data_IF_825597570012
#
_entry.id   IF_825597570012
#
_cell.length_a   1.000
_cell.length_b   1.000
_cell.length_c   1.000
_cell.angle_alpha   90.00
_cell.angle_beta   90.00
_cell.angle_gamma   90.00
#
_symmetry.space_group_name_H-M   'P 1'
#
loop_
_entity.id
_entity.type
_entity.pdbx_description
1 polymer ?
#
# COMPACT_ATOMS: atom_id res chain seq x y z
N UNK A 1 -23.28 -1.41 45.66
CA UNK A 1 -24.28 -1.62 44.13
C UNK A 1 -24.43 -3.28 43.79
N UNK A 2 -25.79 -3.79 43.53
CA UNK A 2 -26.29 -4.87 44.05
C UNK A 2 -26.32 -6.02 42.68
N UNK A 3 -25.19 -6.76 42.48
CA UNK A 3 -25.50 -7.38 40.69
C UNK A 3 -26.75 -7.73 40.72
N UNK A 4 -27.26 -7.54 39.45
CA UNK A 4 -28.24 -7.98 39.03
C UNK A 4 -28.42 -9.41 38.21
N UNK A 5 -28.78 -10.31 38.51
CA UNK A 5 -28.54 -11.82 37.57
C UNK A 5 -29.63 -11.86 36.76
N UNK A 6 -28.98 -11.67 35.62
CA UNK A 6 -30.59 -11.97 34.46
C UNK A 6 -30.77 -13.77 34.47
N UNK A 7 -31.34 -14.46 34.66
CA UNK A 7 -32.04 -16.05 34.05
C UNK A 7 -32.37 -15.78 32.93
N UNK A 8 -31.67 -16.13 31.73
CA UNK A 8 -32.10 -16.54 30.43
C UNK A 8 -32.72 -18.02 30.32
N UNK A 9 -34.12 -18.07 30.13
CA UNK A 9 -34.21 -19.43 30.16
C UNK A 9 -33.99 -20.15 28.16
N UNK A 10 -33.86 -21.14 28.27
CA UNK A 10 -33.30 -21.49 27.44
C UNK A 10 -34.49 -22.21 26.90
N UNK A 11 -35.90 -22.57 25.59
CA UNK A 11 -36.68 -23.01 25.05
C UNK A 11 -36.41 -22.99 23.47
N UNK A 12 -36.25 -24.55 23.23
CA UNK A 12 -35.79 -24.96 21.69
C UNK A 12 -37.45 -25.71 21.59
N UNK A 13 -37.65 -25.66 20.25
CA UNK A 13 -38.74 -26.28 19.59
C UNK A 13 -38.08 -26.86 18.79
N UNK A 14 -37.91 -28.76 18.43
CA UNK A 14 -37.82 -29.81 17.58
C UNK A 14 -39.03 -29.41 16.70
N UNK A 15 -38.90 -29.36 15.31
CA UNK A 15 -39.99 -29.91 14.15
C UNK A 15 -38.98 -30.27 13.05
N UNK A 16 -38.85 -31.31 13.08
CA UNK A 16 -38.86 -32.43 11.54
C UNK A 16 -39.15 -32.51 10.67
N UNK A 17 -38.81 -31.67 9.51
CA UNK A 17 -39.57 -31.50 8.13
C UNK A 17 -38.65 -32.43 7.15
N UNK A 18 -39.48 -33.68 6.53
CA UNK A 18 -38.81 -34.41 5.31
C UNK A 18 -38.47 -33.39 4.23
N UNK A 19 -37.54 -34.86 3.45
CA UNK A 19 -36.42 -34.32 2.23
C UNK A 19 -37.06 -34.68 0.73
N UNK A 20 -37.26 -34.44 -0.05
CA UNK A 20 -37.01 -34.82 -1.82
C UNK A 20 -37.03 -33.42 -2.65
N UNK A 21 -36.59 -33.21 -3.63
CA UNK A 21 -35.61 -34.11 -4.70
C UNK A 21 -34.60 -33.27 -5.73
N UNK A 22 -33.29 -33.52 -5.71
CA UNK A 22 -32.95 -33.99 -7.56
C UNK A 22 -32.84 -32.47 -8.12
N UNK A 23 -32.03 -33.14 -8.76
CA UNK A 23 -30.91 -32.07 -10.05
C UNK A 23 -29.83 -31.56 -10.13
N UNK A 24 -28.65 -31.88 -9.84
CA UNK A 24 -28.33 -32.81 -11.77
C UNK A 24 -27.31 -32.03 -12.32
N UNK A 25 -26.09 -33.00 -12.77
CA UNK A 25 -25.49 -32.08 -14.04
C UNK A 25 -23.64 -32.24 -13.82
N UNK A 26 -23.29 -33.24 -14.05
CA UNK A 26 -21.60 -33.28 -14.44
C UNK A 26 -21.22 -32.71 -15.20
N UNK A 27 -19.96 -32.23 -15.77
CA UNK A 27 -19.19 -31.66 -16.60
C UNK A 27 -17.97 -31.91 -16.33
N UNK A 28 -17.25 -32.98 -17.02
CA UNK A 28 -15.73 -32.84 -17.23
C UNK A 28 -15.08 -31.53 -17.54
N UNK A 29 -14.04 -30.97 -17.13
CA UNK A 29 -13.13 -30.17 -17.33
C UNK A 29 -11.82 -30.45 -17.38
N UNK A 30 -10.32 -31.02 -17.97
CA UNK A 30 -9.45 -31.19 -17.81
C UNK A 30 -8.67 -29.95 -17.54
N UNK A 31 -7.96 -30.26 -17.09
CA UNK A 31 -6.52 -29.46 -16.30
C UNK A 31 -6.31 -27.87 -16.69
N UNK A 32 -6.45 -26.90 -15.79
CA UNK A 32 -5.86 -25.82 -16.25
C UNK A 32 -4.93 -25.41 -14.84
N UNK A 33 -4.02 -25.46 -14.57
CA UNK A 33 -3.10 -25.29 -13.31
C UNK A 33 -3.21 -23.88 -13.36
N UNK A 34 -4.33 -22.88 -12.15
CA UNK A 34 -4.37 -21.34 -11.82
C UNK A 34 -4.07 -21.55 -10.63
N UNK A 35 -3.00 -21.58 -9.92
CA UNK A 35 -2.95 -20.85 -8.81
C UNK A 35 -3.92 -20.57 -8.30
N UNK A 36 -4.54 -20.96 -7.13
CA UNK A 36 -5.71 -20.57 -6.54
C UNK A 36 -4.65 -19.10 -5.63
N UNK A 37 -4.72 -18.07 -6.10
CA UNK A 37 -4.81 -17.04 -5.42
C UNK A 37 -6.40 -16.70 -4.65
N UNK A 38 -5.76 -16.91 -3.25
CA UNK A 38 -6.70 -16.85 -2.16
C UNK A 38 -7.92 -15.18 -3.12
N UNK A 39 -9.24 -16.43 -3.15
CA UNK A 39 -10.30 -15.51 -3.32
C UNK A 39 -11.40 -14.97 -2.45
N UNK A 40 -10.59 -14.60 -1.22
CA UNK A 40 -11.52 -13.67 -0.33
C UNK A 40 -12.00 -12.82 -1.60
N UNK A 41 -13.61 -11.99 -1.39
CA UNK A 41 -13.96 -10.87 -1.86
C UNK A 41 -12.82 -9.64 -1.36
N UNK A 42 -12.07 -9.30 -1.37
CA UNK A 42 -11.16 -8.25 -1.12
C UNK A 42 -12.58 -6.87 -1.21
N UNK A 43 -12.76 -6.29 0.10
CA UNK A 43 -13.94 -5.18 0.26
C UNK A 43 -12.91 -4.13 -0.92
N UNK A 44 -13.62 -3.57 -1.45
CA UNK A 44 -12.98 -2.43 -2.58
C UNK A 44 -12.77 -1.55 -1.81
N UNK A 45 -13.33 -1.45 -0.29
CA UNK A 45 -12.25 -0.15 0.39
C UNK A 45 -11.33 -0.57 1.55
N UNK A 46 -10.49 -1.44 1.31
CA UNK A 46 -9.17 -1.72 1.48
C UNK A 46 -8.46 -1.77 1.74
N UNK A 47 -7.91 -0.90 2.67
CA UNK A 47 -6.48 0.03 2.54
C UNK A 47 -6.50 0.88 3.82
N UNK A 48 -4.78 1.96 3.39
CA UNK A 48 -5.19 2.95 4.17
C UNK A 48 -5.32 4.32 3.77
N UNK A 49 -6.09 5.02 4.84
CA UNK A 49 -7.36 5.96 4.31
C UNK A 49 -6.51 7.13 5.31
N UNK A 50 -6.14 8.90 4.62
CA UNK A 50 -5.80 9.86 5.91
C UNK A 50 -6.78 10.85 5.17
N UNK A 51 -7.13 11.52 5.65
CA UNK A 51 -7.73 13.20 5.84
C UNK A 51 -8.21 13.99 6.73
N UNK A 52 -9.27 14.63 6.82
CA UNK A 52 -9.68 15.65 7.29
C UNK A 52 -11.46 15.46 7.54
N UNK A 53 -11.14 15.47 9.34
CA UNK A 53 -12.65 15.61 9.70
C UNK A 53 -13.59 16.94 8.91
N UNK A 54 -14.63 17.30 9.16
CA UNK A 54 -15.35 18.21 8.46
C UNK A 54 -15.09 19.47 9.89
N UNK A 55 -14.90 18.99 11.23
CA UNK A 55 -14.04 19.86 11.81
C UNK A 55 -12.90 20.79 12.14
N UNK A 56 -12.04 20.14 11.33
CA UNK A 56 -10.81 20.13 11.00
C UNK A 56 -9.68 19.44 11.91
N UNK A 57 -10.55 18.30 12.73
CA UNK A 57 -9.53 17.23 12.99
C UNK A 57 -8.82 16.39 11.53
N UNK A 58 -7.81 15.69 12.19
CA UNK A 58 -7.35 14.26 11.40
C UNK A 58 -7.75 13.31 11.46
N UNK A 59 -8.31 12.19 10.23
CA UNK A 59 -8.38 11.12 10.53
C UNK A 59 -7.65 9.91 9.99
N UNK A 60 -7.27 9.17 10.48
CA UNK A 60 -6.25 7.93 9.53
C UNK A 60 -7.91 6.53 10.07
N UNK A 61 -7.71 5.99 8.90
CA UNK A 61 -8.31 4.59 8.82
C UNK A 61 -7.99 3.34 8.31
N UNK A 62 -7.81 2.39 8.79
CA UNK A 62 -7.30 0.91 8.19
C UNK A 62 -8.64 0.15 7.98
N UNK A 63 -9.00 0.13 6.91
CA UNK A 63 -10.22 -0.84 6.37
C UNK A 63 -9.17 -2.00 6.32
N UNK A 64 -9.47 -2.97 6.44
CA UNK A 64 -9.24 -4.62 6.08
C UNK A 64 -10.04 -5.41 5.31
N UNK A 65 -9.71 -6.39 4.93
CA UNK A 65 -10.39 -6.95 3.55
C UNK A 65 -11.67 -7.57 3.81
N UNK A 66 -11.50 -7.85 5.57
CA UNK A 66 -12.95 -8.50 5.73
C UNK A 66 -13.93 -7.18 5.67
N UNK A 67 -13.60 -6.34 5.78
CA UNK A 67 -14.70 -4.75 5.90
C UNK A 67 -14.18 -4.47 7.54
N UNK A 68 -13.50 -5.14 8.41
CA UNK A 68 -12.90 -4.38 9.35
C UNK A 68 -12.22 -3.35 9.52
N UNK A 69 -13.01 -2.08 10.14
CA UNK A 69 -12.73 -0.56 10.04
C UNK A 69 -11.67 -0.50 11.88
N UNK A 70 -10.23 0.34 11.53
CA UNK A 70 -9.72 0.89 12.61
C UNK A 70 -9.52 2.33 12.56
N UNK A 71 -9.80 3.03 13.27
CA UNK A 71 -9.49 4.86 12.88
C UNK A 71 -9.18 5.38 14.21
N UNK A 72 -8.50 6.32 14.01
CA UNK A 72 -7.62 6.89 14.96
C UNK A 72 -8.51 8.67 14.74
N UNK A 73 -8.96 9.14 15.29
CA UNK A 73 -8.73 10.57 15.35
C UNK A 73 -7.80 11.37 16.43
N UNK A 74 -7.81 12.89 15.46
CA UNK A 74 -6.54 13.56 15.92
C UNK A 74 -6.70 14.64 16.06
N UNK A 75 -6.50 15.97 16.76
CA UNK A 75 -6.14 17.42 16.31
C UNK A 75 -4.54 17.28 16.06
N UNK A 76 -4.17 18.69 15.83
CA UNK A 76 -2.68 19.08 15.58
C UNK A 76 -1.85 19.18 17.23
N UNK A 77 -2.42 18.67 18.26
CA UNK A 77 -2.06 18.28 19.75
C UNK A 77 -2.17 16.80 20.02
N UNK A 78 -3.33 16.52 19.71
CA UNK A 78 -3.33 15.09 20.48
C UNK A 78 -4.10 13.97 19.93
N UNK A 79 -4.43 12.63 20.17
CA UNK A 79 -5.72 11.51 19.94
C UNK A 79 -6.48 12.18 20.47
N UNK A 80 -8.05 12.40 19.95
CA UNK A 80 -9.05 12.98 20.39
C UNK A 80 -9.98 11.77 20.59
N UNK A 81 -9.79 10.88 19.80
CA UNK A 81 -10.44 9.62 19.78
C UNK A 81 -10.17 8.57 18.73
N UNK A 82 -11.18 7.21 18.96
CA UNK A 82 -10.98 6.08 17.85
C UNK A 82 -11.72 5.82 17.17
N UNK A 83 -12.03 4.84 16.07
CA UNK A 83 -13.26 4.70 15.24
C UNK A 83 -12.98 2.72 15.56
N UNK A 84 -13.77 1.94 15.73
CA UNK A 84 -13.55 0.63 15.08
C UNK A 84 -15.42 0.49 14.94
N UNK A 85 -15.32 -0.68 13.89
CA UNK A 85 -16.34 -0.91 13.17
C UNK A 85 -16.44 -2.01 11.81
N UNK A 86 -17.00 -1.40 11.26
CA UNK A 86 -17.09 -2.41 9.66
C UNK A 86 -17.65 -1.17 8.71
N UNK A 87 -16.71 -1.49 7.45
CA UNK A 87 -17.07 -0.13 6.28
C UNK A 87 -17.02 -1.31 5.17
N UNK A 88 -17.76 -0.76 3.70
CA UNK A 88 -17.56 -1.03 2.98
C UNK A 88 -18.15 -0.27 1.68
N UNK A 89 -17.24 -0.68 0.04
CA UNK A 89 -17.48 0.36 -1.01
C UNK A 89 -17.92 -0.95 -2.06
N UNK A 90 -19.44 -0.29 -2.29
CA UNK A 90 -20.17 -1.41 -3.12
C UNK A 90 -20.31 -0.15 -4.39
N UNK A 91 -19.77 -0.39 -5.64
CA UNK A 91 -20.21 0.35 -6.60
C UNK A 91 -19.95 1.76 -6.68
N UNK A 92 -19.54 1.71 -5.94
CA UNK A 92 -18.74 3.51 -5.92
C UNK A 92 -19.54 4.47 -4.25
N UNK A 93 -20.23 3.75 -3.64
CA UNK A 93 -21.19 3.78 -2.77
C UNK A 93 -20.84 3.35 -1.08
N UNK A 94 -20.04 4.24 -0.70
CA UNK A 94 -19.47 4.29 0.63
C UNK A 94 -20.64 4.09 1.50
N UNK A 95 -20.32 3.18 2.64
CA UNK A 95 -21.32 2.79 3.90
C UNK A 95 -20.32 2.31 5.05
N UNK A 96 -20.65 2.81 6.09
CA UNK A 96 -19.48 2.41 7.52
C UNK A 96 -20.37 2.72 9.10
N UNK A 97 -20.60 1.34 9.75
CA UNK A 97 -21.36 1.28 11.01
C UNK A 97 -19.87 1.74 11.69
N UNK A 98 -19.95 2.65 12.83
CA UNK A 98 -18.25 2.74 13.74
C UNK A 98 -19.02 3.04 15.02
N UNK A 99 -18.60 2.64 15.93
CA UNK A 99 -18.36 3.09 17.40
C UNK A 99 -17.19 3.87 17.58
N UNK A 100 -17.70 5.22 17.76
CA UNK A 100 -16.73 6.43 18.01
C UNK A 100 -16.13 6.40 19.47
N UNK A 101 -15.05 6.05 19.61
CA UNK A 101 -14.78 6.32 21.18
C UNK A 101 -14.32 8.08 21.21
N UNK A 102 -15.04 8.92 21.99
CA UNK A 102 -14.92 10.48 22.45
C UNK A 102 -14.11 10.13 23.30
N UNK A 103 -12.44 10.58 23.49
CA UNK A 103 -11.61 10.78 24.43
C UNK A 103 -12.06 11.84 25.60
N UNK A 104 -12.44 12.70 25.18
CA UNK A 104 -12.92 14.33 25.65
C UNK A 104 -13.80 14.24 27.27
N UNK A 105 -15.33 13.11 26.22
CA UNK A 105 -16.56 12.72 27.03
C UNK A 105 -16.56 11.45 27.65
N UNK A 106 -15.75 10.72 27.43
CA UNK A 106 -15.53 9.15 27.57
C UNK A 106 -16.72 8.13 27.07
N UNK A 107 -17.34 9.01 25.69
CA UNK A 107 -18.14 8.30 25.11
C UNK A 107 -18.30 7.31 23.99
N UNK A 108 -19.02 6.55 23.80
CA UNK A 108 -18.58 5.41 22.57
C UNK A 108 -20.00 5.02 21.52
N UNK A 109 -20.52 6.01 21.13
CA UNK A 109 -21.87 5.97 20.25
C UNK A 109 -21.29 5.24 18.94
N UNK A 110 -22.27 4.36 18.57
CA UNK A 110 -22.41 3.47 17.29
C UNK A 110 -23.31 4.79 16.42
N UNK A 111 -22.26 5.23 15.57
CA UNK A 111 -22.23 6.04 14.01
C UNK A 111 -22.47 5.43 12.88
N UNK A 112 -23.25 5.57 12.00
CA UNK A 112 -23.46 5.13 10.50
C UNK A 112 -23.34 6.45 9.69
N UNK A 113 -21.96 6.08 8.96
CA UNK A 113 -21.55 7.14 8.06
C UNK A 113 -22.09 6.67 6.59
N UNK A 114 -22.42 7.60 5.92
CA UNK A 114 -22.79 7.29 4.32
C UNK A 114 -21.78 8.37 3.08
N UNK A 115 -21.88 7.48 2.24
CA UNK A 115 -21.35 8.56 0.90
C UNK A 115 -20.99 7.82 -0.11
N UNK A 116 -19.88 8.77 -0.77
CA UNK A 116 -18.75 8.10 -1.92
C UNK A 116 -17.90 7.19 -1.86
N UNK A 117 -17.12 6.81 -2.74
CA UNK A 117 -16.16 6.71 -2.74
C UNK A 117 -15.72 5.82 -4.28
N UNK A 118 -14.19 6.69 -4.68
CA UNK A 118 -13.52 5.70 -5.59
C UNK A 118 -12.30 4.54 -5.03
N UNK A 119 -12.28 3.19 -5.06
CA UNK A 119 -11.25 2.61 -4.82
C UNK A 119 -9.63 2.66 -5.33
N UNK A 120 -9.03 2.58 -3.97
CA UNK A 120 -7.86 3.13 -4.10
C UNK A 120 -7.55 4.68 -4.12
N UNK A 121 -8.51 5.86 -4.25
CA UNK A 121 -8.61 7.07 -4.25
C UNK A 121 -9.30 7.94 -3.46
N UNK A 122 -10.14 7.89 -2.91
CA UNK A 122 -10.81 8.95 -2.11
C UNK A 122 -12.11 7.99 -1.62
N UNK A 123 -12.58 8.55 -0.53
CA UNK A 123 -13.65 8.27 0.16
C UNK A 123 -14.23 9.95 0.64
N UNK A 124 -15.10 10.26 0.25
CA UNK A 124 -16.27 10.97 1.23
C UNK A 124 -17.40 10.11 1.94
N UNK A 125 -17.58 10.92 3.23
CA UNK A 125 -18.38 10.28 4.12
C UNK A 125 -18.85 11.07 4.61
N UNK A 126 -20.22 11.12 5.08
CA UNK A 126 -20.79 11.86 5.81
C UNK A 126 -22.16 11.30 7.15
N UNK A 127 -22.20 11.86 8.42
CA UNK A 127 -22.41 11.27 9.08
C UNK A 127 -23.84 11.99 9.99
N UNK A 128 -24.41 11.80 11.13
CA UNK A 128 -25.14 12.85 11.69
C UNK A 128 -24.62 13.10 12.53
N UNK A 129 -25.52 14.76 12.60
CA UNK A 129 -25.36 15.55 13.71
C UNK A 129 -23.95 16.66 13.09
N UNK A 130 -23.89 16.40 11.64
CA UNK A 130 -22.60 17.18 10.64
C UNK A 130 -21.84 16.56 10.95
N UNK A 131 -21.84 15.75 11.07
CA UNK A 131 -20.28 14.78 10.83
C UNK A 131 -20.12 14.41 9.66
N UNK A 132 -18.34 13.92 9.48
CA UNK A 132 -18.14 13.88 8.30
C UNK A 132 -16.60 13.98 8.14
N UNK A 133 -15.80 13.44 7.15
CA UNK A 133 -14.54 13.33 7.06
C UNK A 133 -14.13 12.85 5.32
N UNK A 134 -13.22 13.24 4.60
CA UNK A 134 -12.87 13.05 3.42
C UNK A 134 -11.07 12.50 3.64
N UNK A 135 -11.03 11.46 2.90
CA UNK A 135 -9.76 10.55 3.39
C UNK A 135 -9.54 9.93 1.55
N UNK A 136 -7.68 9.97 1.57
CA UNK A 136 -7.39 9.75 0.52
C UNK A 136 -6.33 8.09 0.86
N UNK A 137 -6.56 7.47 -0.17
CA UNK A 137 -5.54 6.56 -0.28
C UNK A 137 -3.82 6.65 0.06
N UNK A 138 -3.61 5.85 0.99
CA UNK A 138 -2.21 5.58 0.86
C UNK A 138 -1.56 4.20 0.10
N UNK A 139 -0.99 4.39 -0.64
CA UNK A 139 -0.50 3.50 -2.08
C UNK A 139 0.62 2.42 -1.06
N UNK A 140 1.37 3.16 0.12
CA UNK A 140 2.06 2.37 1.04
C UNK A 140 1.56 0.88 1.47
N UNK A 141 -0.24 1.00 1.80
CA UNK A 141 -0.75 -0.06 1.96
C UNK A 141 -0.39 -1.05 1.26
N UNK A 142 -0.69 -1.08 0.18
CA UNK A 142 -0.10 -2.14 -1.45
C UNK A 142 1.19 -2.91 -0.94
N UNK A 143 2.17 -2.42 -0.57
CA UNK A 143 3.38 -2.76 0.16
C UNK A 143 3.31 -3.98 0.77
N UNK A 144 4.19 -4.96 0.87
CA UNK A 144 4.32 -6.07 1.70
C UNK A 144 4.75 -5.83 3.07
N UNK A 145 4.22 -6.73 3.83
CA UNK A 145 4.55 -6.66 5.47
C UNK A 145 6.01 -6.75 5.97
N UNK A 146 6.47 -6.09 6.19
CA UNK A 146 7.82 -6.86 6.71
C UNK A 146 8.73 -6.75 8.42
N UNK A 147 8.47 -7.66 9.00
CA UNK A 147 9.21 -7.55 10.15
C UNK A 147 10.32 -7.16 10.18
N UNK A 148 11.12 -6.88 9.05
CA UNK A 148 12.77 -5.48 9.41
C UNK A 148 12.07 -4.38 9.35
N UNK A 149 11.28 -4.15 8.43
CA UNK A 149 10.66 -2.47 8.15
C UNK A 149 9.91 -2.09 9.69
N UNK A 150 9.31 -2.80 10.29
CA UNK A 150 8.67 -2.35 12.01
C UNK A 150 9.73 -2.73 13.16
N UNK A 151 10.72 -3.60 12.89
CA UNK A 151 11.75 -3.81 14.08
C UNK A 151 12.63 -2.91 14.58
N UNK A 152 12.49 -2.71 15.62
CA UNK A 152 13.56 -1.32 16.05
C UNK A 152 12.94 -0.49 17.37
N UNK A 153 13.32 0.71 17.71
CA UNK A 153 12.45 1.40 18.79
C UNK A 153 11.41 2.70 18.34
N UNK A 154 10.77 2.87 18.80
CA UNK A 154 9.67 3.79 18.53
C UNK A 154 9.46 4.20 19.85
N UNK A 155 9.56 5.85 19.42
CA UNK A 155 8.94 7.15 20.65
C UNK A 155 7.46 7.35 20.50
N UNK A 156 7.15 6.76 21.92
CA UNK A 156 5.53 6.92 21.65
C UNK A 156 5.48 8.26 22.57
N UNK A 157 5.53 8.95 22.97
CA UNK A 157 5.73 10.16 23.90
C UNK A 157 7.39 10.74 23.90
N UNK A 158 8.15 11.52 24.66
CA UNK A 158 9.28 12.35 24.53
C UNK A 158 9.86 11.16 25.68
N UNK A 159 9.56 10.66 26.73
CA UNK A 159 10.26 9.45 28.06
C UNK A 159 9.72 8.44 27.18
N UNK A 160 8.96 7.82 27.12
CA UNK A 160 8.73 6.16 26.41
C UNK A 160 8.53 5.68 25.39
N UNK A 161 9.57 4.56 25.40
CA UNK A 161 10.05 4.37 24.23
C UNK A 161 9.82 2.66 24.39
N UNK A 162 9.22 2.21 22.83
CA UNK A 162 8.55 0.55 22.65
C UNK A 162 9.48 0.10 21.71
N UNK A 163 10.36 -1.05 22.15
CA UNK A 163 10.89 -1.77 21.05
C UNK A 163 10.56 -2.96 20.55
N UNK A 164 10.18 -2.90 19.29
CA UNK A 164 9.71 -4.71 18.41
C UNK A 164 10.89 -5.22 17.80
N UNK A 165 10.72 -5.87 18.39
CA UNK A 165 12.11 -7.44 17.88
C UNK A 165 11.45 -7.71 16.46
N UNK A 166 12.46 -8.49 16.09
CA UNK A 166 12.52 -9.18 14.56
C UNK A 166 11.29 -10.32 14.78
N UNK A 167 11.17 -11.28 15.89
CA UNK A 167 9.94 -11.76 16.22
C UNK A 167 8.69 -11.22 16.14
N UNK A 168 8.91 -9.93 16.31
CA UNK A 168 7.38 -9.26 16.23
C UNK A 168 7.26 -8.66 17.96
N UNK A 169 7.54 -9.51 18.53
CA UNK A 169 7.65 -9.66 20.25
C UNK A 169 8.01 -7.87 20.62
N UNK A 170 7.01 -7.48 21.58
CA UNK A 170 7.26 -6.12 22.42
C UNK A 170 7.49 -6.18 23.37
N UNK A 171 7.66 -5.06 24.31
CA UNK A 171 7.59 -5.03 25.65
C UNK A 171 7.44 -3.56 25.91
N UNK A 172 6.80 -2.79 26.74
CA UNK A 172 6.20 -1.69 27.00
C UNK A 172 6.29 -1.24 28.45
N UNK A 173 7.46 -0.94 28.78
CA UNK A 173 6.98 -0.07 30.10
C UNK A 173 6.55 0.83 30.09
N UNK A 174 5.25 1.35 30.56
CA UNK A 174 5.03 2.68 30.50
C UNK A 174 4.86 3.34 31.62
N UNK A 175 4.82 2.99 33.14
CA UNK A 175 5.34 3.16 34.43
C UNK A 175 6.27 1.55 34.91
N UNK A 176 6.57 2.17 36.32
CA UNK A 176 7.23 0.94 37.38
C UNK A 176 6.61 0.04 37.26
N UNK A 177 5.23 0.02 37.36
CA UNK A 177 4.13 -0.80 37.93
C UNK A 177 3.28 -0.88 36.32
N UNK A 178 3.20 -0.45 35.47
CA UNK A 178 2.78 -0.94 34.12
C UNK A 178 3.40 -1.71 32.88
N UNK A 179 3.13 -2.62 32.17
CA UNK A 179 4.04 -2.87 30.88
C UNK A 179 3.02 -3.77 30.64
N UNK A 180 2.77 -3.47 29.20
CA UNK A 180 1.87 -4.36 28.16
C UNK A 180 2.87 -5.41 27.44
N UNK A 181 2.82 -6.34 27.44
CA UNK A 181 3.74 -6.99 26.62
C UNK A 181 2.91 -8.16 25.44
N UNK A 182 3.45 -7.75 24.08
CA UNK A 182 2.63 -8.41 22.84
C UNK A 182 3.68 -9.30 22.02
N UNK A 183 2.71 -8.85 21.07
CA UNK A 183 3.24 -9.02 19.32
C UNK A 183 2.85 -8.44 18.46
N UNK A 184 3.20 -8.34 17.44
CA UNK A 184 2.90 -7.89 16.27
C UNK A 184 3.60 -8.63 15.30
N UNK A 185 2.15 -9.38 14.13
CA UNK A 185 2.45 -10.02 13.01
C UNK A 185 1.81 -9.76 11.69
N UNK A 186 2.76 -9.96 10.73
CA UNK A 186 2.00 -9.69 9.50
C UNK A 186 0.35 -10.15 9.62
N UNK A 187 -0.30 -9.45 8.81
CA UNK A 187 -1.38 -10.20 8.80
C UNK A 187 -1.98 -11.14 7.24
N UNK A 188 -2.33 -11.86 7.29
CA UNK A 188 -2.69 -12.68 6.43
C UNK A 188 -2.75 -12.10 5.18
N UNK A 189 -3.28 -10.87 4.66
CA UNK A 189 -3.62 -10.09 3.73
C UNK A 189 -2.42 -9.99 2.80
N UNK A 190 -0.96 -10.19 3.81
CA UNK A 190 0.74 -9.94 3.21
C UNK A 190 0.75 -8.35 2.96
N UNK A 191 -0.62 -7.83 3.03
CA UNK A 191 -0.06 -5.98 3.44
C UNK A 191 0.39 -5.27 4.46
N UNK A 192 0.94 -4.07 4.11
CA UNK A 192 1.17 -3.61 5.07
C UNK A 192 0.55 -3.24 6.13
N UNK A 193 0.00 -4.48 6.67
CA UNK A 193 -0.57 -4.25 7.93
C UNK A 193 -0.55 -5.39 9.19
N UNK A 194 -0.75 -5.07 10.03
CA UNK A 194 0.09 -5.83 11.10
C UNK A 194 -1.29 -6.13 11.82
N UNK A 195 -1.63 -7.57 12.53
CA UNK A 195 -2.34 -7.85 13.47
C UNK A 195 -1.44 -7.63 14.96
N UNK A 196 -2.05 -7.20 15.88
CA UNK A 196 -1.38 -6.92 17.15
C UNK A 196 -2.10 -7.71 18.73
N UNK A 197 -1.26 -8.23 19.31
CA UNK A 197 -1.94 -8.44 20.43
C UNK A 197 -0.88 -8.14 21.90
N UNK A 198 -1.81 -8.07 22.94
CA UNK A 198 -1.22 -7.92 23.98
C UNK A 198 -2.01 -7.92 24.97
N UNK A 199 -1.15 -8.00 26.47
CA UNK A 199 -1.46 -7.98 28.06
C UNK A 199 -0.65 -7.26 28.54
N UNK A 200 -1.99 -6.51 29.85
CA UNK A 200 -1.29 -5.63 30.48
C UNK A 200 -0.94 -6.59 31.77
N UNK A 201 -0.36 -6.25 32.45
CA UNK A 201 0.96 -6.68 33.52
C UNK A 201 1.16 -5.85 34.66
N UNK A 202 0.61 -5.81 35.70
CA UNK A 202 0.72 -4.62 36.90
C UNK A 202 -0.61 -4.04 37.50
N UNK A 203 -0.42 -3.04 38.26
CA UNK A 203 -1.35 -2.48 39.34
C UNK A 203 -1.63 -1.12 39.01
N UNK A 204 -0.64 -0.43 38.08
CA UNK A 204 -0.42 0.65 37.92
C UNK A 204 -0.80 0.66 36.23
N UNK A 205 -1.58 0.07 35.77
CA UNK A 205 -2.16 -0.31 34.34
C UNK A 205 -3.16 1.06 33.88
N UNK A 206 -3.54 1.62 33.29
CA UNK A 206 -4.74 1.50 33.10
C UNK A 206 -6.01 1.11 32.87
N UNK A 207 -5.95 -0.19 32.60
CA UNK A 207 -6.77 -1.59 32.84
C UNK A 207 -6.43 -2.37 33.80
N UNK A 208 -7.03 -3.42 34.00
CA UNK A 208 -7.26 -4.22 35.42
C UNK A 208 -5.87 -5.34 34.59
N UNK A 209 -4.93 -5.75 35.66
CA UNK A 209 -3.97 -6.87 35.31
C UNK A 209 -4.27 -8.04 34.50
N UNK A 210 -3.37 -8.41 33.59
CA UNK A 210 -4.19 -9.21 32.78
C UNK A 210 -4.88 -9.35 32.00
N UNK A 211 -5.35 -8.15 31.45
CA UNK A 211 -6.31 -7.40 30.36
C UNK A 211 -6.00 -7.84 28.97
N UNK A 212 -6.50 -7.72 28.39
CA UNK A 212 -6.08 -8.74 26.85
C UNK A 212 -6.46 -7.60 26.21
N UNK A 213 -5.32 -7.13 25.27
CA UNK A 213 -6.13 -6.46 23.85
C UNK A 213 -5.59 -6.84 23.15
N UNK A 214 -6.03 -6.71 21.36
CA UNK A 214 -6.43 -7.09 20.24
C UNK A 214 -6.32 -6.06 19.03
N UNK A 215 -6.26 -5.62 18.02
CA UNK A 215 -5.92 -5.23 16.91
C UNK A 215 -5.14 -5.12 15.78
N UNK A 216 -4.96 -4.06 15.37
CA UNK A 216 -4.09 -3.57 14.21
C UNK A 216 -2.81 -2.56 14.17
N UNK A 217 -1.83 -3.04 13.53
CA UNK A 217 -0.40 -1.52 12.96
C UNK A 217 -0.22 -1.55 11.82
N UNK A 218 -0.48 -0.39 11.30
CA UNK A 218 -0.07 0.12 10.04
C UNK A 218 1.40 0.75 9.96
N UNK A 219 2.44 0.43 9.62
CA UNK A 219 3.57 1.46 9.15
C UNK A 219 3.58 2.39 8.24
N UNK A 220 2.95 3.78 8.91
CA UNK A 220 3.04 5.11 7.96
C UNK A 220 4.34 5.63 7.67
N UNK A 221 4.61 5.59 6.24
CA UNK A 221 6.10 5.91 5.57
C UNK A 221 6.01 7.06 4.82
N UNK A 222 4.61 7.86 4.93
CA UNK A 222 4.45 9.44 4.63
C UNK A 222 5.71 10.20 4.78
N UNK A 223 5.42 10.09 6.06
CA UNK A 223 6.75 11.09 6.71
C UNK A 223 8.15 10.80 7.04
N UNK A 224 8.80 11.34 6.87
CA UNK A 224 10.46 11.21 6.88
C UNK A 224 11.10 10.66 8.06
N UNK A 225 10.42 10.41 9.23
CA UNK A 225 10.26 9.05 10.36
C UNK A 225 9.17 8.88 10.38
N UNK A 226 8.82 7.21 9.58
CA UNK A 226 7.65 6.49 10.03
C UNK A 226 7.23 6.03 10.74
N UNK A 227 6.17 6.18 10.84
CA UNK A 227 5.34 6.01 12.30
C UNK A 227 4.45 4.61 11.94
N UNK A 228 4.25 3.91 13.58
CA UNK A 228 3.63 2.51 13.63
C UNK A 228 2.11 3.15 14.10
N UNK A 229 1.31 3.74 13.66
CA UNK A 229 -0.18 3.68 13.98
C UNK A 229 -0.73 2.54 14.00
N UNK A 230 -1.13 2.34 15.49
CA UNK A 230 -2.12 1.38 16.03
C UNK A 230 -3.01 1.44 16.87
N UNK A 231 -4.17 0.61 16.65
CA UNK A 231 -5.38 0.91 17.94
C UNK A 231 -5.34 -0.60 18.47
N UNK A 232 -5.48 -0.83 19.28
CA UNK A 232 -6.17 -1.53 19.94
C UNK A 232 -6.94 -1.89 20.47
N UNK A 233 -8.42 -2.41 20.74
CA UNK A 233 -9.13 -3.02 22.04
C UNK A 233 -9.09 -4.03 23.29
N UNK A 234 -9.74 -3.66 24.13
CA UNK A 234 -9.70 -5.01 25.16
C UNK A 234 -10.99 -5.86 24.61
N UNK A 235 -11.16 -7.19 25.26
CA UNK A 235 -12.23 -8.42 25.25
C UNK A 235 -13.54 -7.80 25.04
N UNK A 236 -13.84 -6.93 25.66
CA UNK A 236 -15.16 -6.02 26.11
C UNK A 236 -15.24 -5.34 24.85
N UNK A 237 -14.64 -4.74 23.94
CA UNK A 237 -14.39 -4.09 22.77
C UNK A 237 -14.35 -2.37 23.14
N UNK A 238 -14.42 -2.05 24.51
CA UNK A 238 -13.47 -0.76 24.91
C UNK A 238 -12.13 -0.35 24.36
N UNK A 239 -11.40 0.41 24.12
CA UNK A 239 -9.94 1.18 23.85
C UNK A 239 -9.29 0.44 24.86
N UNK A 240 -8.61 -0.21 24.16
CA UNK A 240 -7.15 -0.92 24.82
C UNK A 240 -6.06 0.03 24.96
N UNK A 241 -5.74 0.21 23.94
CA UNK A 241 -4.56 1.60 23.67
C UNK A 241 -4.38 1.94 22.04
N UNK A 242 -4.20 3.10 22.12
CA UNK A 242 -4.09 4.09 20.51
C UNK A 242 -2.73 4.17 20.82
N UNK A 243 -1.88 4.74 19.62
CA UNK A 243 -0.87 5.26 19.16
C UNK A 243 0.00 5.40 18.40
N UNK A 244 0.55 6.83 18.08
CA UNK A 244 1.23 6.84 16.39
C UNK A 244 2.69 7.18 16.70
N UNK A 245 3.19 5.93 17.27
CA UNK A 245 4.63 6.07 17.72
C UNK A 245 5.53 6.69 16.41
N UNK A 246 6.24 7.17 16.47
CA UNK A 246 7.51 7.60 15.60
C UNK A 246 8.82 6.76 15.62
N UNK A 247 9.02 5.85 14.48
CA UNK A 247 10.28 4.94 14.25
C UNK A 247 11.17 5.96 14.64
N UNK A 248 12.25 6.36 15.72
CA UNK A 248 13.67 5.87 16.10
C UNK A 248 14.13 5.77 14.96
N UNK A 249 14.74 6.84 14.14
CA UNK A 249 15.88 6.03 13.41
C UNK A 249 17.21 5.73 14.26
N UNK A 250 17.55 4.06 14.25
CA UNK A 250 19.08 3.82 14.52
C UNK A 250 19.84 4.88 13.85
N UNK A 251 20.40 4.89 15.17
CA UNK A 251 22.48 5.99 14.63
C UNK A 251 22.83 4.59 14.39
N UNK A 252 22.63 3.55 13.81
CA UNK A 252 22.93 2.60 12.98
C UNK A 252 22.84 3.51 11.33
N UNK A 253 23.25 4.31 10.97
CA UNK A 253 24.21 4.21 9.28
C UNK A 253 24.13 2.75 8.37
N UNK A 254 22.92 2.41 7.74
CA UNK A 254 23.30 1.70 6.47
C UNK A 254 24.77 1.74 6.09
N UNK A 255 25.52 0.98 6.57
CA UNK A 255 27.13 1.26 5.93
C UNK A 255 26.86 0.62 4.61
N UNK A 256 26.94 2.14 3.96
CA UNK A 256 27.41 2.94 2.76
C UNK A 256 28.04 1.27 1.94
N UNK A 257 26.93 0.53 1.09
CA UNK A 257 26.94 -0.50 -0.13
C UNK A 257 28.10 -1.14 -0.03
N UNK A 258 29.15 -2.06 0.23
CA UNK A 258 30.61 -2.03 -0.56
C UNK A 258 30.62 -1.69 -2.11
N UNK A 259 31.74 -0.69 -1.87
CA UNK A 259 31.56 -0.27 -3.54
C UNK A 259 31.86 -0.98 -4.20
N UNK A 260 30.55 -1.00 -6.10
CA UNK A 260 30.94 -2.10 -6.36
C UNK A 260 32.72 -2.51 -6.99
N UNK A 261 32.79 -3.50 -7.15
CA UNK A 261 33.94 -4.34 -7.20
C UNK A 261 34.62 -3.29 -8.99
N UNK A 262 35.45 -2.90 -9.08
CA UNK A 262 35.60 -2.25 -10.15
C UNK A 262 35.50 -2.96 -11.63
N UNK A 263 35.00 -2.59 -12.44
CA UNK A 263 34.89 -3.21 -13.88
C UNK A 263 35.82 -3.97 -14.51
N UNK A 264 36.10 -4.99 -14.88
CA UNK A 264 37.12 -5.62 -15.45
C UNK A 264 37.83 -4.52 -16.61
N UNK A 265 39.04 -4.29 -16.69
CA UNK A 265 39.83 -3.28 -17.93
C UNK A 265 39.57 -3.82 -18.96
N UNK A 266 39.09 -2.86 -20.23
CA UNK A 266 38.68 -3.30 -21.48
C UNK A 266 40.05 -3.94 -21.56
N UNK A 267 39.24 -5.15 -22.65
CA UNK A 267 40.73 -6.01 -23.61
C UNK A 267 41.28 -4.73 -24.81
N UNK A 268 43.01 -4.97 -24.71
CA UNK A 268 43.24 -3.89 -25.52
C UNK A 268 42.68 -4.71 -26.92
N UNK A 269 42.60 -3.15 -27.91
CA UNK A 269 41.80 -3.33 -29.57
C UNK A 269 42.60 -3.67 -30.07
N UNK A 270 42.14 -5.00 -31.00
CA UNK A 270 43.46 -5.81 -32.35
C UNK A 270 43.84 -4.52 -33.17
N UNK A 271 45.53 -4.97 -33.55
CA UNK A 271 46.12 -3.98 -33.90
C UNK A 271 45.56 -3.69 -35.74
N UNK A 272 45.68 -2.69 -36.14
CA UNK A 272 45.24 -2.36 -37.73
C UNK A 272 45.62 -3.32 -38.86
N UNK A 273 45.14 -3.86 -39.73
CA UNK A 273 45.64 -4.51 -40.62
C UNK A 273 46.21 -3.64 -41.60
N UNK A 274 47.80 -4.32 -42.33
CA UNK A 274 48.37 -2.92 -42.77
C UNK A 274 47.94 -2.85 -44.12
N UNK A 275 47.70 -1.41 -44.28
CA UNK A 275 47.04 -0.94 -45.76
C UNK A 275 47.87 -1.96 -46.84
N UNK A 276 47.18 -1.96 -47.98
CA UNK A 276 47.74 -2.17 -49.21
C UNK A 276 48.36 -1.61 -49.55
N UNK A 277 49.12 -2.91 -50.63
CA UNK A 277 50.29 -1.69 -51.57
C UNK A 277 49.97 -0.58 -53.03
N UNK A 278 50.78 0.39 -53.01
CA UNK A 278 50.37 1.22 -53.77
C UNK A 278 50.30 0.60 -55.27
N UNK A 279 49.57 1.32 -56.31
CA UNK A 279 49.62 0.65 -57.50
C UNK A 279 50.53 0.90 -58.81
N UNK A 280 50.80 0.30 -59.57
CA UNK A 280 52.03 0.53 -60.33
C UNK A 280 51.66 2.06 -61.12
N UNK A 281 52.57 2.64 -61.34
CA UNK A 281 51.83 4.12 -61.89
C UNK A 281 51.89 3.91 -63.88
N UNK A 282 50.73 4.57 -65.01
CA UNK A 282 50.79 4.28 -65.60
C UNK A 282 52.29 4.63 -66.76
N UNK A 283 52.16 4.53 -67.53
CA UNK A 283 53.09 4.42 -68.59
C UNK A 283 52.19 5.66 -69.48
N UNK A 284 53.58 6.78 -69.88
CA UNK A 284 53.12 7.59 -70.57
C UNK A 284 52.83 7.21 -72.24
N UNK A 285 51.83 8.02 -72.78
CA UNK A 285 51.58 7.95 -74.17
C UNK A 285 52.46 9.07 -74.67
N UNK A 286 52.27 8.35 -76.38
CA UNK A 286 53.05 9.29 -77.21
C UNK A 286 52.88 10.18 -77.93
N UNK A 287 53.25 11.43 -77.99
CA UNK A 287 52.81 12.07 -79.11
C UNK A 287 51.64 12.38 -80.21
N UNK A 288 50.51 12.65 -80.47
CA UNK A 288 49.43 12.44 -81.25
C UNK A 288 49.87 13.93 -82.30
N UNK A 289 50.55 13.68 -83.91
CA UNK A 289 50.45 14.56 -84.85
C UNK A 289 49.35 15.18 -85.14
N UNK A 290 48.75 16.15 -85.24
CA UNK A 290 47.89 16.76 -85.69
C UNK A 290 47.73 17.03 -86.64
N UNK A 291 47.53 16.74 -88.07
CA UNK A 291 47.16 17.02 -89.26
C UNK A 291 45.98 16.34 -90.02
N UNK A 292 45.28 17.51 -90.99
CA UNK A 292 44.12 17.76 -91.71
C UNK A 292 42.94 16.38 -91.48
N UNK A 293 41.69 16.85 -91.57
CA UNK A 293 41.04 16.71 -93.10
C UNK A 293 39.08 16.09 -92.27
N UNK A 294 38.23 17.28 -92.95
CA UNK A 294 36.91 17.62 -93.63
C UNK A 294 35.69 15.94 -92.89
N UNK A 295 35.13 16.84 -92.22
CA UNK A 295 33.69 16.50 -92.73
C UNK A 295 32.79 15.76 -92.16
N UNK A 296 31.34 16.59 -91.80
CA UNK A 296 30.45 16.29 -92.23
C UNK A 296 29.41 15.50 -90.66
N UNK A 297 28.30 16.84 -90.11
CA UNK A 297 27.58 15.57 -90.20
C UNK A 297 26.51 14.96 -89.24
N UNK A 298 25.73 16.16 -88.45
CA UNK A 298 24.21 15.17 -88.01
C UNK A 298 23.81 14.48 -86.75
N UNK A 299 23.00 15.78 -86.35
CA UNK A 299 21.90 15.32 -85.04
C UNK A 299 21.84 14.91 -83.89
N UNK A 300 21.20 15.24 -83.18
CA UNK A 300 19.84 15.89 -82.54
C UNK A 300 19.03 15.39 -81.47
N UNK A 301 18.30 16.30 -80.99
CA UNK A 301 17.15 15.86 -79.78
C UNK A 301 17.53 15.45 -78.26
N UNK A 302 17.44 15.98 -77.46
CA UNK A 302 15.99 16.54 -76.94
C UNK A 302 15.48 16.06 -76.16
N UNK A 303 14.55 16.29 -74.60
CA UNK A 303 14.16 16.12 -74.04
C UNK A 303 14.17 16.40 -72.84
N UNK A 304 13.18 17.93 -72.58
CA UNK A 304 12.62 18.33 -71.60
C UNK A 304 11.78 17.60 -70.88
N UNK A 305 11.51 17.37 -69.73
CA UNK A 305 10.91 16.33 -68.89
C UNK A 305 10.25 17.42 -67.64
N UNK A 306 9.12 18.17 -67.29
CA UNK A 306 8.90 18.75 -65.97
C UNK A 306 8.16 17.60 -64.83
N UNK A 307 8.42 17.81 -63.76
CA UNK A 307 7.30 17.03 -62.99
C UNK A 307 7.04 17.97 -61.91
N UNK A 308 5.18 18.35 -61.90
CA UNK A 308 4.37 18.85 -61.05
C UNK A 308 4.09 17.57 -60.18
N UNK A 309 3.36 17.88 -59.47
CA UNK A 309 2.19 17.29 -58.48
C UNK A 309 2.97 16.44 -57.29
N UNK A 310 2.04 16.67 -56.17
CA UNK A 310 0.77 17.05 -55.60
C UNK A 310 0.83 16.51 -54.32
N UNK A 311 -0.31 17.35 -53.20
CA UNK A 311 -0.93 17.31 -52.42
C UNK A 311 -0.38 17.18 -51.14
N UNK A 312 -0.70 18.18 -49.48
CA UNK A 312 -1.94 18.67 -49.53
C UNK A 312 -2.62 17.81 -48.53
N UNK A 313 -3.48 17.77 -47.46
CA UNK A 313 -4.11 17.65 -46.23
C UNK A 313 -3.37 16.73 -45.47
N UNK A 314 -3.31 17.44 -44.14
CA UNK A 314 -4.56 17.84 -42.80
C UNK A 314 -4.71 17.01 -41.96
N UNK A 315 -4.36 16.63 -40.41
CA UNK A 315 -5.76 17.09 -39.80
C UNK A 315 -4.63 17.01 -38.03
N UNK A 316 -5.33 17.45 -37.42
CA UNK A 316 -4.53 18.02 -35.89
C UNK A 316 -4.18 17.27 -34.92
#
# INVERSE_FOLDING_TARGET
MKPIHLRTTLSLPCVLGLLAACGGGGGDSTGGDLVSADLRPQVAAEGYWSGRTVTQGWIDLIILEDGSTWGVLADPVQITGALQGRSSLDQGRFTAALTEFNFADATAPLITYGGTGTPQSRIDATGPGGRGWTVSYDPAYGGTASMRAIAGQYALDQRTVLSIGLDGAFNWVASADCTLAGSVVPRASGRNVFNLTATYAGLGCPHPDGSRVSGVAYLDMRTASPRLVSLALLDDGGVGFISRAVKLQDAQGEAPAPAPSPAPAPAPSPAPAPAPAPAPSPIPLPPIDLDDDDGGGGGGGGGRGRNRDRDRDDDD
#
